data_IF_798508672101
#
_entry.id   IF_798508672101
#
_cell.length_a   1.000
_cell.length_b   1.000
_cell.length_c   1.000
_cell.angle_alpha   90.00
_cell.angle_beta   90.00
_cell.angle_gamma   90.00
#
_symmetry.space_group_name_H-M   'P 1'
#
loop_
_entity.id
_entity.type
_entity.pdbx_description
1 polymer ?
#
# COMPACT_ATOMS: atom_id res chain seq x y z
N UNK A 1 12.53 26.40 28.36
CA UNK A 1 10.79 26.78 27.37
C UNK A 1 9.56 26.49 28.13
N UNK A 2 9.48 24.85 27.79
CA UNK A 2 8.03 24.30 28.11
C UNK A 2 8.63 23.67 29.46
N UNK A 3 9.59 23.10 29.00
CA UNK A 3 10.08 22.41 30.43
C UNK A 3 10.30 23.35 31.72
N UNK A 4 10.98 24.51 31.76
CA UNK A 4 10.38 25.71 32.53
C UNK A 4 9.03 25.86 33.14
N UNK A 5 8.11 25.61 32.39
CA UNK A 5 6.85 25.69 32.93
C UNK A 5 6.43 24.82 33.55
N UNK A 6 6.82 23.70 32.72
CA UNK A 6 6.31 22.39 33.75
C UNK A 6 6.95 21.67 34.61
N UNK A 7 8.12 21.75 35.01
CA UNK A 7 9.45 21.59 36.19
C UNK A 7 10.71 22.48 36.17
N UNK A 8 10.11 23.36 36.58
CA UNK A 8 11.04 24.55 37.04
C UNK A 8 12.36 24.13 38.12
N UNK A 9 13.87 24.39 37.47
CA UNK A 9 14.27 24.41 38.49
C UNK A 9 15.13 25.53 39.26
N UNK A 10 15.66 25.18 40.36
CA UNK A 10 16.59 26.48 40.92
C UNK A 10 18.27 27.28 40.34
N UNK A 11 18.13 26.24 39.58
CA UNK A 11 19.67 26.30 38.30
C UNK A 11 19.21 26.84 36.92
N UNK A 12 19.61 27.49 36.67
CA UNK A 12 20.18 27.25 35.21
C UNK A 12 20.04 26.16 34.29
N UNK A 13 19.43 25.85 33.81
CA UNK A 13 19.13 24.55 32.65
C UNK A 13 20.33 24.93 31.43
N UNK A 14 20.98 23.30 31.71
CA UNK A 14 22.28 23.52 30.98
C UNK A 14 21.60 23.24 29.01
N UNK A 15 21.93 24.30 28.34
CA UNK A 15 21.39 24.00 26.91
C UNK A 15 21.83 23.57 26.12
N UNK A 16 21.32 22.22 25.82
CA UNK A 16 21.92 21.51 24.86
C UNK A 16 21.32 20.72 23.83
N UNK A 17 22.08 20.81 22.59
CA UNK A 17 21.42 20.82 21.21
C UNK A 17 21.68 19.57 20.85
N UNK A 18 20.74 18.50 20.87
CA UNK A 18 20.52 17.30 19.94
C UNK A 18 21.33 16.58 19.02
N UNK A 19 22.05 17.51 18.37
CA UNK A 19 22.87 17.33 16.97
C UNK A 19 23.75 18.18 16.91
N UNK A 20 24.85 17.95 17.59
CA UNK A 20 26.06 18.77 18.13
C UNK A 20 26.67 19.19 16.12
N UNK A 21 26.22 20.24 15.95
CA UNK A 21 26.44 20.65 14.21
C UNK A 21 27.90 22.19 14.64
N UNK A 22 28.96 22.44 13.71
CA UNK A 22 29.56 23.92 14.05
C UNK A 22 28.25 24.39 12.47
N UNK A 23 27.86 25.50 13.28
CA UNK A 23 26.90 25.89 12.31
C UNK A 23 27.58 27.43 11.79
N UNK A 24 29.03 27.56 12.36
CA UNK A 24 29.28 29.14 12.29
C UNK A 24 28.76 30.13 12.50
N UNK A 25 28.05 30.19 13.89
CA UNK A 25 27.82 31.16 14.21
C UNK A 25 27.45 30.76 15.96
N UNK A 26 27.42 31.58 16.41
CA UNK A 26 27.57 31.69 18.06
C UNK A 26 26.21 31.28 18.31
N UNK A 27 26.54 29.34 18.92
CA UNK A 27 25.60 28.81 19.35
C UNK A 27 24.66 29.20 20.75
N UNK A 28 25.77 29.83 21.51
CA UNK A 28 24.88 30.50 22.95
C UNK A 28 24.02 31.66 22.69
N UNK A 29 23.80 32.54 21.48
CA UNK A 29 23.39 33.77 20.56
C UNK A 29 22.29 33.05 19.94
N UNK A 30 21.97 31.89 19.22
CA UNK A 30 21.17 31.67 18.06
C UNK A 30 21.08 30.44 19.04
N UNK A 31 20.98 29.84 20.11
CA UNK A 31 20.51 28.77 20.32
C UNK A 31 18.93 28.07 20.16
N UNK A 32 17.93 29.11 20.44
CA UNK A 32 16.07 28.95 19.80
C UNK A 32 16.21 28.81 18.31
N UNK A 33 16.76 29.59 17.34
CA UNK A 33 16.42 29.16 16.00
C UNK A 33 17.55 27.86 15.49
N UNK A 34 18.54 27.39 15.90
CA UNK A 34 19.02 25.99 15.75
C UNK A 34 18.22 25.05 16.65
N UNK A 35 17.80 24.95 17.58
CA UNK A 35 17.20 24.05 18.65
C UNK A 35 16.01 23.71 17.33
N UNK A 36 15.42 24.34 17.18
CA UNK A 36 13.74 24.45 15.96
C UNK A 36 14.29 24.07 14.71
N UNK A 37 15.06 24.32 14.35
CA UNK A 37 15.67 24.23 12.46
C UNK A 37 15.75 22.20 12.94
N UNK A 38 17.00 22.00 13.98
CA UNK A 38 17.30 20.43 14.40
C UNK A 38 15.95 20.04 14.72
N UNK A 39 14.92 20.24 15.54
CA UNK A 39 14.21 19.52 16.05
C UNK A 39 13.08 18.82 14.78
N UNK A 40 13.17 20.22 13.69
CA UNK A 40 11.92 19.65 12.12
C UNK A 40 12.59 19.19 11.77
N UNK A 41 14.43 19.51 11.17
CA UNK A 41 14.75 18.33 10.27
C UNK A 41 14.66 16.73 11.12
N UNK A 42 14.77 16.60 12.47
CA UNK A 42 14.74 15.17 12.72
C UNK A 42 13.26 14.42 12.28
N UNK A 43 12.28 15.58 12.91
CA UNK A 43 11.03 14.99 12.68
C UNK A 43 10.77 14.86 11.06
N UNK A 44 10.94 16.09 9.91
CA UNK A 44 11.18 15.70 8.68
C UNK A 44 11.76 14.27 8.36
N UNK A 45 12.64 13.40 8.86
CA UNK A 45 13.74 12.86 8.61
C UNK A 45 13.21 11.00 8.92
N UNK A 46 12.61 11.38 10.42
CA UNK A 46 11.52 10.04 10.58
C UNK A 46 10.64 9.95 9.68
N UNK A 47 9.68 11.42 9.14
CA UNK A 47 8.38 10.97 8.70
C UNK A 47 9.50 10.63 7.38
N UNK A 48 10.01 10.82 6.70
CA UNK A 48 10.42 10.19 4.90
C UNK A 48 10.72 8.45 5.10
N UNK A 49 11.47 8.37 6.74
CA UNK A 49 11.91 6.45 6.72
C UNK A 49 10.84 6.10 7.06
N UNK A 50 9.63 6.73 8.12
CA UNK A 50 8.88 5.93 7.68
C UNK A 50 7.76 5.66 7.07
N UNK A 51 7.95 6.85 6.14
CA UNK A 51 6.90 7.07 4.67
C UNK A 51 7.49 6.42 3.68
N UNK A 52 9.04 5.90 3.68
CA UNK A 52 9.48 5.07 2.64
C UNK A 52 9.19 3.76 3.01
N UNK A 53 9.57 3.11 4.49
CA UNK A 53 9.40 1.78 4.83
C UNK A 53 7.58 1.41 4.39
N UNK A 54 7.04 2.31 4.95
CA UNK A 54 5.19 1.99 4.57
C UNK A 54 4.66 1.63 3.27
N UNK A 55 5.24 2.83 1.96
CA UNK A 55 5.32 2.68 0.94
C UNK A 55 6.34 1.43 0.39
N UNK A 56 7.42 0.60 0.69
CA UNK A 56 7.80 -0.49 -0.18
C UNK A 56 7.34 -1.68 0.62
N UNK A 57 6.27 -1.77 2.02
CA UNK A 57 5.40 -2.65 2.32
C UNK A 57 4.47 -2.80 1.46
N UNK A 58 3.49 -1.36 1.59
CA UNK A 58 2.43 -1.61 0.39
C UNK A 58 2.98 -2.45 -1.33
N UNK A 59 3.33 -1.59 -1.28
CA UNK A 59 3.44 -1.71 -2.63
C UNK A 59 4.27 -3.56 -2.82
N UNK A 60 5.00 -4.20 -1.73
CA UNK A 60 5.46 -5.63 -1.80
C UNK A 60 3.71 -6.26 -1.83
N UNK A 61 3.11 -5.67 -0.53
CA UNK A 61 1.76 -6.81 -0.36
C UNK A 61 0.41 -6.85 -1.51
N UNK A 62 0.92 -5.40 -1.84
CA UNK A 62 0.04 -5.53 -3.46
C UNK A 62 0.57 -5.60 -4.46
N UNK A 63 1.59 -6.22 -4.31
CA UNK A 63 2.76 -7.13 -5.66
C UNK A 63 2.34 -8.20 -5.39
N UNK A 64 2.54 -8.98 -4.29
CA UNK A 64 2.11 -10.26 -3.36
C UNK A 64 0.51 -10.69 -3.81
N UNK A 65 -0.25 -9.46 -3.68
CA UNK A 65 -1.63 -10.02 -3.94
C UNK A 65 -2.28 -10.06 -5.16
N UNK A 66 -1.34 -9.48 -6.00
CA UNK A 66 -1.99 -9.58 -7.33
C UNK A 66 -1.62 -10.50 -8.08
N UNK A 67 -0.43 -11.41 -7.59
CA UNK A 67 0.46 -12.65 -7.69
C UNK A 67 -0.32 -13.82 -7.70
N UNK A 68 -0.71 -13.90 -5.85
CA UNK A 68 -1.80 -14.85 -5.70
C UNK A 68 -3.05 -15.11 -6.33
N UNK A 69 -3.77 -13.60 -6.82
CA UNK A 69 -5.16 -13.91 -7.41
C UNK A 69 -4.41 -14.28 -8.94
N UNK A 70 -3.56 -13.96 -9.33
CA UNK A 70 -3.11 -14.31 -10.82
C UNK A 70 -2.95 -15.89 -10.57
N UNK A 71 -2.32 -16.50 -9.90
CA UNK A 71 -2.24 -17.64 -9.46
C UNK A 71 -3.15 -18.67 -9.31
N UNK A 72 -4.38 -18.48 -8.55
CA UNK A 72 -5.40 -19.12 -8.46
C UNK A 72 -6.31 -19.13 -9.77
N UNK A 73 -6.37 -17.90 -10.69
CA UNK A 73 -6.56 -17.70 -11.86
C UNK A 73 -6.14 -18.93 -13.03
N UNK A 74 -5.23 -18.83 -12.84
CA UNK A 74 -4.05 -19.93 -13.47
C UNK A 74 -4.28 -20.88 -12.87
N UNK A 75 -4.41 -21.30 -11.90
CA UNK A 75 -4.49 -23.29 -11.36
C UNK A 75 -6.10 -23.42 -11.75
N UNK A 76 -7.00 -22.26 -11.54
CA UNK A 76 -8.55 -22.82 -12.23
C UNK A 76 -8.40 -23.08 -13.03
N UNK A 77 -8.09 -22.36 -14.36
CA UNK A 77 -7.65 -22.53 -16.22
C UNK A 77 -7.19 -23.90 -15.95
N UNK A 78 -6.26 -24.49 -15.44
CA UNK A 78 -5.61 -25.77 -15.80
C UNK A 78 -6.34 -26.67 -15.22
N UNK A 79 -7.17 -26.36 -14.47
CA UNK A 79 -7.98 -27.11 -13.42
C UNK A 79 -9.48 -27.81 -14.38
N UNK A 80 -9.36 -26.30 -14.94
CA UNK A 80 -10.57 -26.96 -15.88
C UNK A 80 -10.02 -27.26 -17.07
N UNK A 81 -9.06 -27.18 -17.60
CA UNK A 81 -8.32 -27.95 -19.05
C UNK A 81 -8.27 -29.37 -18.73
N UNK A 82 -7.66 -29.48 -17.64
CA UNK A 82 -7.70 -30.72 -17.37
C UNK A 82 -8.73 -31.53 -17.09
N UNK A 83 -9.92 -31.19 -16.63
CA UNK A 83 -11.26 -31.62 -16.35
C UNK A 83 -11.84 -31.72 -17.60
N UNK A 84 -11.46 -31.01 -18.41
CA UNK A 84 -12.00 -31.01 -20.17
C UNK A 84 -11.43 -32.17 -21.02
N UNK A 85 -9.90 -32.06 -20.78
CA UNK A 85 -9.50 -33.43 -21.29
C UNK A 85 -10.19 -34.90 -20.77
N UNK A 86 -10.46 -34.69 -19.87
CA UNK A 86 -11.22 -36.17 -18.94
C UNK A 86 -13.03 -36.06 -19.73
N UNK A 87 -12.99 -35.00 -19.44
CA UNK A 87 -14.62 -34.57 -19.56
C UNK A 87 -14.67 -34.43 -21.49
N UNK A 88 -13.62 -34.18 -22.38
CA UNK A 88 -13.53 -35.04 -23.59
C UNK A 88 -13.79 -36.34 -23.85
N UNK A 89 -12.92 -37.14 -23.10
CA UNK A 89 -13.04 -38.64 -22.23
C UNK A 89 -14.42 -39.19 -21.97
N UNK A 90 -15.31 -38.20 -21.24
CA UNK A 90 -16.59 -38.22 -20.97
C UNK A 90 -17.77 -37.83 -21.96
N UNK A 91 -17.34 -36.92 -22.92
CA UNK A 91 -18.51 -35.89 -24.06
C UNK A 91 -18.27 -36.34 -25.08
N UNK A 92 -18.10 -37.77 -25.47
CA UNK A 92 -18.74 -38.75 -25.83
C UNK A 92 -20.20 -39.39 -25.64
N UNK A 93 -20.05 -39.02 -24.14
CA UNK A 93 -21.65 -38.76 -23.48
C UNK A 93 -22.10 -37.81 -23.10
N UNK A 94 -21.79 -36.69 -22.43
CA UNK A 94 -22.42 -35.42 -22.37
C UNK A 94 -22.28 -33.72 -23.17
N UNK A 95 -22.39 -34.16 -24.49
CA UNK A 95 -22.72 -32.71 -25.57
C UNK A 95 -23.98 -32.01 -25.11
N UNK A 96 -24.93 -32.66 -24.41
CA UNK A 96 -26.36 -31.90 -24.00
C UNK A 96 -26.29 -30.75 -22.82
N UNK A 97 -24.90 -30.78 -22.21
CA UNK A 97 -24.72 -29.46 -21.32
C UNK A 97 -24.14 -28.14 -21.64
N UNK A 98 -23.31 -28.30 -22.60
CA UNK A 98 -22.68 -26.93 -23.04
C UNK A 98 -23.45 -26.09 -23.50
N UNK A 99 -24.77 -26.31 -23.98
CA UNK A 99 -25.64 -25.22 -24.85
C UNK A 99 -26.27 -24.71 -24.05
N UNK A 100 -26.41 -25.21 -22.84
CA UNK A 100 -27.24 -23.89 -21.26
C UNK A 100 -25.98 -22.92 -20.87
N UNK A 101 -24.99 -22.97 -20.80
CA UNK A 101 -23.87 -22.78 -20.78
C UNK A 101 -23.51 -21.20 -21.28
N UNK A 102 -23.76 -21.56 -22.11
CA UNK A 102 -23.35 -20.15 -23.39
C UNK A 102 -23.95 -19.00 -23.39
N UNK A 103 -25.46 -19.49 -23.32
CA UNK A 103 -26.94 -18.74 -22.63
C UNK A 103 -26.26 -18.08 -22.09
N UNK A 104 -26.17 -18.33 -21.03
CA UNK A 104 -26.39 -17.72 -19.50
C UNK A 104 -24.75 -16.73 -19.62
N UNK A 105 -23.71 -17.23 -20.42
CA UNK A 105 -22.52 -15.80 -20.21
C UNK A 105 -22.51 -14.85 -21.29
N UNK A 106 -23.36 -15.07 -22.29
CA UNK A 106 -23.98 -14.08 -23.41
C UNK A 106 -24.76 -13.15 -22.48
N UNK A 107 -25.90 -13.89 -22.01
CA UNK A 107 -26.71 -12.81 -21.10
C UNK A 107 -26.00 -11.84 -19.93
N UNK A 108 -25.43 -12.17 -19.44
CA UNK A 108 -24.36 -11.44 -18.24
C UNK A 108 -23.43 -10.85 -19.02
N UNK A 109 -22.83 -10.88 -20.05
CA UNK A 109 -21.96 -9.76 -20.98
C UNK A 109 -22.86 -8.57 -21.39
N UNK A 110 -23.95 -8.72 -21.67
CA UNK A 110 -25.17 -7.86 -22.23
C UNK A 110 -25.50 -6.98 -21.43
N UNK A 111 -25.56 -7.66 -19.99
CA UNK A 111 -26.04 -6.70 -18.65
C UNK A 111 -24.78 -5.70 -18.29
N UNK A 112 -23.70 -5.83 -18.51
CA UNK A 112 -22.30 -5.53 -18.18
C UNK A 112 -22.05 -4.20 -18.74
N UNK A 113 -22.53 -4.45 -20.06
CA UNK A 113 -22.41 -3.30 -21.28
C UNK A 113 -23.37 -2.36 -21.44
N UNK A 114 -24.39 -2.70 -20.91
CA UNK A 114 -25.81 -1.68 -20.46
C UNK A 114 -25.50 -0.97 -19.12
N UNK A 115 -24.76 -1.76 -18.10
CA UNK A 115 -24.36 -0.86 -16.83
C UNK A 115 -23.35 0.65 -17.22
N UNK A 116 -22.30 -0.26 -18.26
CA UNK A 116 -21.15 0.62 -18.27
C UNK A 116 -21.64 2.01 -18.92
N UNK A 117 -22.54 1.73 -20.22
CA UNK A 117 -23.58 2.77 -21.13
C UNK A 117 -23.85 3.53 -20.20
N UNK A 118 -24.77 3.58 -19.26
CA UNK A 118 -25.45 3.83 -18.15
C UNK A 118 -24.88 4.72 -17.05
N UNK A 119 -23.37 4.89 -16.86
CA UNK A 119 -22.25 4.85 -16.00
C UNK A 119 -22.13 6.35 -16.98
N UNK A 120 -21.49 6.07 -18.12
CA UNK A 120 -21.18 7.59 -18.89
C UNK A 120 -22.25 8.57 -19.17
N UNK A 121 -23.69 8.32 -19.01
CA UNK A 121 -24.39 9.61 -18.93
C UNK A 121 -24.82 9.94 -17.69
#
# INVERSE_FOLDING_TARGET
MLLDVILPLNESRTKNIAVYSDYGVDQDEYFVPIFVYTTVMIMVGINILVATDTMHVSCTVHACSLFRIIGYEVENVISIARMGEQVNNIQRTKTGYESFNEKQVYQKYIVCLKKHQLALE
#
